data_IF_309815343307
#
_entry.id   IF_309815343307
#
_cell.length_a   1.000
_cell.length_b   1.000
_cell.length_c   1.000
_cell.angle_alpha   90.00
_cell.angle_beta   90.00
_cell.angle_gamma   90.00
#
_symmetry.space_group_name_H-M   'P 1'
#
loop_
_entity.id
_entity.type
_entity.pdbx_description
1 polymer ?
#
# COMPACT_ATOMS: atom_id res chain seq x y z
N UNK A 1 5.90 -11.73 12.10
CA UNK A 1 4.29 -12.06 12.27
C UNK A 1 3.75 -12.04 11.11
N UNK A 2 2.89 -13.48 10.96
CA UNK A 2 1.69 -13.60 9.85
C UNK A 2 0.36 -12.65 10.61
N UNK A 3 -0.42 -12.15 9.06
CA UNK A 3 -1.35 -11.11 9.45
C UNK A 3 -2.50 -12.58 9.12
N UNK A 4 -3.03 -12.73 10.13
CA UNK A 4 -4.44 -13.29 9.89
C UNK A 4 -5.42 -13.12 9.85
N UNK A 5 -6.52 -13.83 9.52
CA UNK A 5 -8.62 -13.08 9.48
C UNK A 5 -8.58 -12.34 7.77
N UNK A 6 -9.69 -12.06 8.15
CA UNK A 6 -10.14 -11.64 6.94
C UNK A 6 -9.03 -9.80 7.15
N UNK A 7 -8.98 -9.33 5.80
CA UNK A 7 -8.94 -7.86 5.44
C UNK A 7 -9.39 -7.16 5.61
N UNK A 8 -9.91 -5.67 6.10
CA UNK A 8 -10.74 -4.94 6.24
C UNK A 8 -11.07 -4.20 4.81
N UNK A 9 -9.59 -3.79 4.27
CA UNK A 9 -9.34 -3.31 2.59
C UNK A 9 -8.44 -3.97 2.27
N UNK A 10 -9.08 -3.75 0.56
CA UNK A 10 -8.14 -4.63 -0.45
C UNK A 10 -7.79 -3.55 -1.40
N UNK A 11 -6.51 -3.01 -1.72
CA UNK A 11 -5.83 -1.89 -2.95
C UNK A 11 -5.03 -2.29 -3.98
N UNK A 12 -5.90 -1.85 -5.09
CA UNK A 12 -5.04 -2.30 -6.01
C UNK A 12 -3.76 -0.99 -6.81
N UNK A 13 -3.14 -1.21 -6.72
CA UNK A 13 -1.78 -0.10 -6.82
C UNK A 13 -1.61 -0.72 -8.82
N UNK A 14 -1.73 0.52 -9.80
CA UNK A 14 -1.13 0.11 -10.91
C UNK A 14 0.42 1.13 -10.72
N UNK A 15 1.28 0.06 -10.85
CA UNK A 15 2.36 0.61 -11.08
C UNK A 15 3.02 0.78 -12.76
N UNK A 16 3.43 1.99 -13.17
CA UNK A 16 3.77 2.27 -14.35
C UNK A 16 5.32 0.51 -14.78
N UNK A 17 5.10 0.54 -15.99
CA UNK A 17 6.30 -0.44 -16.23
C UNK A 17 7.16 -0.03 -16.05
N UNK A 18 8.12 -1.47 -15.62
CA UNK A 18 9.49 -1.09 -15.48
C UNK A 18 9.86 -0.51 -14.37
N UNK A 19 9.10 -0.32 -13.25
CA UNK A 19 8.88 0.71 -12.11
C UNK A 19 8.57 -0.29 -11.43
N UNK A 20 8.39 -1.70 -11.00
CA UNK A 20 7.88 -2.46 -10.29
C UNK A 20 9.43 -2.95 -8.80
N UNK A 21 10.46 -2.68 -9.27
CA UNK A 21 11.62 -2.36 -8.09
C UNK A 21 11.69 -1.33 -7.50
N UNK A 22 11.81 -0.03 -7.95
CA UNK A 22 11.52 1.41 -7.24
C UNK A 22 10.25 1.32 -6.68
N UNK A 23 9.01 0.64 -6.96
CA UNK A 23 8.02 1.05 -6.19
C UNK A 23 8.62 0.00 -5.12
N UNK A 24 8.72 -0.99 -4.96
CA UNK A 24 8.63 -2.03 -3.75
C UNK A 24 10.02 -1.64 -2.67
N UNK A 25 10.75 -0.94 -3.54
CA UNK A 25 11.82 -0.04 -2.51
C UNK A 25 11.31 0.90 -1.75
N UNK A 26 10.90 1.71 -2.52
CA UNK A 26 9.77 2.74 -1.74
C UNK A 26 9.37 2.19 -0.85
N UNK A 27 8.36 1.25 -0.88
CA UNK A 27 7.65 1.07 -0.06
C UNK A 27 8.62 0.18 1.13
N UNK A 28 9.32 -0.47 1.14
CA UNK A 28 10.43 -0.75 2.38
C UNK A 28 11.17 0.35 2.92
N UNK A 29 11.87 1.19 1.79
CA UNK A 29 12.72 2.33 2.52
C UNK A 29 11.86 3.80 2.86
N UNK A 30 10.58 3.78 2.47
CA UNK A 30 10.01 4.71 2.88
C UNK A 30 9.10 4.70 3.55
N UNK A 31 7.64 3.87 3.09
CA UNK A 31 6.51 3.43 3.90
C UNK A 31 6.70 2.94 5.25
N UNK A 32 7.32 1.68 5.00
CA UNK A 32 7.75 1.06 6.47
C UNK A 32 8.12 1.73 7.54
N UNK A 33 9.56 2.38 7.05
CA UNK A 33 9.99 3.29 8.41
C UNK A 33 9.03 4.21 8.97
N UNK A 34 8.29 5.09 7.75
CA UNK A 34 7.17 5.97 8.69
C UNK A 34 6.70 5.63 9.47
N UNK A 35 5.88 4.39 9.02
CA UNK A 35 5.03 3.50 9.75
C UNK A 35 5.47 3.23 11.66
N UNK A 36 6.92 2.96 11.21
CA UNK A 36 7.24 2.79 12.60
C UNK A 36 7.47 3.98 13.85
N UNK A 37 7.85 4.91 12.53
CA UNK A 37 8.15 6.19 13.46
C UNK A 37 7.11 6.79 14.00
N UNK A 38 5.93 7.31 12.95
CA UNK A 38 4.63 7.91 13.35
C UNK A 38 3.21 7.14 13.48
N UNK A 39 3.25 5.62 13.40
CA UNK A 39 1.68 5.03 13.07
C UNK A 39 2.52 3.70 13.45
N UNK A 40 3.14 2.90 14.46
CA UNK A 40 3.94 2.15 15.18
C UNK A 40 2.66 0.74 15.09
N UNK A 41 1.42 1.58 15.42
CA UNK A 41 0.27 0.17 15.73
C UNK A 41 -0.17 -0.36 14.47
N UNK A 42 0.01 0.37 13.00
CA UNK A 42 0.05 0.02 11.85
C UNK A 42 1.19 -1.40 11.31
N UNK A 43 2.35 -1.38 12.17
CA UNK A 43 3.36 -2.01 11.56
C UNK A 43 2.96 -3.69 11.79
N UNK A 44 3.47 -4.51 10.60
CA UNK A 44 2.47 -6.14 10.28
C UNK A 44 1.10 -6.20 10.16
N UNK A 45 0.39 -4.75 10.13
CA UNK A 45 -1.21 -5.19 9.97
C UNK A 45 -1.47 -4.89 8.35
N UNK A 46 -0.54 -4.80 7.50
CA UNK A 46 -1.04 -4.68 5.77
C UNK A 46 0.31 -6.01 5.15
N UNK A 47 -0.19 -6.32 4.05
CA UNK A 47 0.68 -6.93 3.13
C UNK A 47 0.77 -6.63 1.84
N UNK A 48 1.67 -6.47 1.12
CA UNK A 48 2.39 -6.12 0.04
C UNK A 48 2.77 -7.66 -1.35
N UNK A 49 1.71 -7.49 -2.01
CA UNK A 49 1.70 -8.62 -3.35
C UNK A 49 2.53 -7.75 -4.73
N UNK A 50 3.63 -9.16 -5.07
CA UNK A 50 3.78 -8.12 -5.92
C UNK A 50 2.66 -8.90 -7.43
N UNK A 51 2.60 -8.28 -8.50
CA UNK A 51 1.99 -8.83 -9.56
C UNK A 51 3.03 -10.12 -10.36
N UNK A 52 2.58 -11.22 -10.95
CA UNK A 52 3.03 -12.10 -11.24
C UNK A 52 3.74 -11.14 -12.31
N UNK A 53 5.12 -12.02 -13.03
CA UNK A 53 5.85 -11.36 -13.68
C UNK A 53 5.21 -12.16 -15.28
N UNK A 54 4.65 -12.81 -15.62
CA UNK A 54 3.71 -13.66 -16.88
C UNK A 54 2.06 -13.06 -16.39
N UNK A 55 1.46 -12.17 -17.23
CA UNK A 55 0.36 -12.02 -16.82
C UNK A 55 -0.36 -12.72 -17.86
N UNK A 56 -1.78 -14.04 -17.92
CA UNK A 56 -2.30 -14.35 -18.76
C UNK A 56 -3.27 -13.07 -19.42
N UNK A 57 -3.65 -13.20 -20.33
CA UNK A 57 -4.71 -12.35 -20.96
C UNK A 57 -5.83 -12.44 -20.47
N UNK A 58 -6.44 -11.09 -20.11
CA UNK A 58 -7.57 -10.68 -19.72
C UNK A 58 -7.47 -10.77 -18.40
N UNK A 59 -6.03 -11.00 -17.49
CA UNK A 59 -5.86 -10.58 -16.27
C UNK A 59 -5.20 -9.11 -15.89
N UNK A 60 -5.93 -8.54 -14.95
CA UNK A 60 -5.46 -7.17 -14.74
C UNK A 60 -4.13 -7.36 -14.03
N UNK A 61 -3.10 -6.73 -14.31
CA UNK A 61 -2.14 -6.50 -13.27
C UNK A 61 -1.52 -5.07 -12.50
N UNK A 62 -1.54 -5.56 -11.57
CA UNK A 62 -1.79 -4.79 -10.14
C UNK A 62 -0.86 -5.16 -8.99
N UNK A 63 0.03 -4.05 -8.41
CA UNK A 63 0.49 -4.63 -6.96
C UNK A 63 -0.92 -4.38 -6.04
N UNK A 64 -1.00 -5.61 -5.13
CA UNK A 64 -2.16 -5.21 -3.89
C UNK A 64 -2.01 -5.60 -2.56
N UNK A 65 -2.02 -4.53 -2.27
CA UNK A 65 -2.14 -4.08 -0.51
C UNK A 65 -3.38 -4.86 0.16
N UNK A 66 -3.01 -5.40 1.47
CA UNK A 66 -4.26 -5.82 2.17
C UNK A 66 -3.93 -5.43 3.47
N UNK A 67 -5.30 -4.62 4.15
CA UNK A 67 -5.26 -4.11 5.25
C UNK A 67 -6.09 -4.21 6.34
N UNK A 68 -5.71 -5.05 7.39
CA UNK A 68 -5.90 -5.65 9.17
C UNK A 68 -6.36 -4.73 9.82
N UNK A 69 -7.07 -5.09 10.76
CA UNK A 69 -7.02 -4.27 12.02
C UNK A 69 -8.47 -2.85 11.81
N UNK A 70 -7.99 -2.58 13.28
CA UNK A 70 -9.18 -1.54 13.24
C UNK A 70 -9.13 0.11 12.74
N UNK A 71 -7.80 0.01 12.12
CA UNK A 71 -7.78 1.31 11.19
C UNK A 71 -8.54 1.59 10.31
N UNK A 72 -9.13 2.88 10.05
CA UNK A 72 -10.12 3.51 9.21
C UNK A 72 -9.41 3.91 7.10
N UNK A 73 -9.83 3.70 6.24
CA UNK A 73 -9.35 3.81 5.14
C UNK A 73 -8.11 5.49 5.52
N UNK A 74 -8.87 6.28 5.91
CA UNK A 74 -8.06 7.30 5.51
C UNK A 74 -6.97 7.17 7.22
N UNK A 75 -7.00 6.51 8.13
CA UNK A 75 -5.52 6.32 8.81
C UNK A 75 -4.48 5.42 8.18
N UNK A 76 -4.89 5.10 6.92
CA UNK A 76 -3.86 4.13 6.23
C UNK A 76 -3.18 5.15 5.05
N UNK A 77 -3.80 6.42 4.88
CA UNK A 77 -3.44 7.57 3.52
C UNK A 77 -1.92 7.87 3.98
N UNK A 78 -1.06 7.46 3.10
CA UNK A 78 0.37 7.93 2.62
C UNK A 78 0.68 9.55 3.27
N UNK A 79 -0.18 10.82 2.84
CA UNK A 79 -0.25 12.09 2.92
C UNK A 79 0.48 11.95 4.20
N UNK A 80 -0.71 12.01 5.26
CA UNK A 80 -0.67 12.41 6.37
C UNK A 80 0.14 11.40 7.85
N UNK A 81 0.44 10.02 6.95
CA UNK A 81 1.90 9.37 7.36
C UNK A 81 2.85 10.28 6.98
N UNK A 82 3.42 10.22 5.78
CA UNK A 82 4.86 11.22 5.39
C UNK A 82 4.93 12.71 6.14
N UNK A 83 3.66 12.88 6.43
CA UNK A 83 3.71 14.22 6.99
C UNK A 83 4.11 14.24 8.80
N UNK A 84 3.50 13.31 9.15
CA UNK A 84 3.88 13.15 10.62
C UNK A 84 5.30 12.28 11.09
N UNK A 85 5.56 11.57 9.94
CA UNK A 85 7.02 10.97 9.87
C UNK A 85 8.20 11.93 9.55
N UNK A 86 8.08 12.76 8.24
CA UNK A 86 9.12 13.63 7.60
C UNK A 86 9.04 14.83 7.97
N UNK A 87 7.47 15.31 7.81
CA UNK A 87 7.80 16.75 7.90
C UNK A 87 7.23 16.96 6.32
N UNK A 88 5.89 18.19 6.23
CA UNK A 88 5.85 18.37 5.13
C UNK A 88 6.40 18.63 3.78
N UNK A 89 7.50 19.00 4.13
CA UNK A 89 9.17 19.34 2.36
C UNK A 89 8.79 17.75 2.46
N UNK A 90 8.98 17.06 3.18
CA UNK A 90 9.94 15.62 2.63
C UNK A 90 8.86 14.82 2.51
N UNK A 91 7.66 15.24 2.81
CA UNK A 91 6.19 14.73 2.71
C UNK A 91 5.99 14.57 1.11
N UNK A 92 6.03 16.13 0.76
CA UNK A 92 5.51 16.84 -0.79
C UNK A 92 6.48 15.66 -1.74
N UNK A 93 7.85 15.45 -1.13
CA UNK A 93 8.75 14.74 -1.94
C UNK A 93 8.44 13.32 -2.73
N UNK A 94 7.84 12.86 -1.44
CA UNK A 94 7.59 11.25 -0.66
C UNK A 94 6.61 10.84 -2.06
N UNK A 95 5.38 12.25 -1.73
CA UNK A 95 3.99 11.33 -3.02
C UNK A 95 4.60 12.23 -4.25
N UNK A 96 5.38 12.93 -4.75
CA UNK A 96 5.56 13.09 -5.93
C UNK A 96 6.31 11.33 -6.43
N UNK A 97 7.47 11.39 -5.89
CA UNK A 97 7.73 10.09 -5.92
C UNK A 97 6.57 9.16 -6.23
N UNK A 98 5.51 8.82 -5.41
CA UNK A 98 5.15 7.66 -5.42
C UNK A 98 3.83 7.69 -6.95
N UNK A 99 3.72 9.44 -6.98
CA UNK A 99 2.76 9.55 -7.93
C UNK A 99 3.11 9.39 -9.55
N UNK A 100 4.85 9.60 -9.44
CA UNK A 100 5.54 9.39 -10.63
C UNK A 100 5.75 7.66 -11.03
N UNK A 101 5.62 7.21 -10.10
CA UNK A 101 5.63 5.68 -10.19
C UNK A 101 4.28 5.20 -10.57
N UNK A 102 3.65 5.67 -10.12
CA UNK A 102 1.83 4.58 -10.38
C UNK A 102 0.42 5.21 -11.36
N UNK A 103 0.35 4.69 -12.21
CA UNK A 103 -0.71 4.67 -13.42
C UNK A 103 -2.44 4.86 -12.92
N UNK A 104 -2.33 6.04 -12.83
CA UNK A 104 -3.89 6.30 -12.41
C UNK A 104 -4.24 6.10 -10.94
N UNK A 105 -5.44 6.17 -10.65
CA UNK A 105 -5.94 5.79 -9.50
C UNK A 105 -5.68 4.50 -9.23
N UNK A 106 -5.44 4.22 -7.54
CA UNK A 106 -5.67 3.25 -7.07
C UNK A 106 -7.64 2.39 -6.44
N UNK A 107 -7.38 1.46 -6.96
CA UNK A 107 -9.02 0.85 -6.35
C UNK A 107 -9.05 0.16 -5.46
N UNK A 108 -10.22 0.85 -4.55
CA UNK A 108 -10.13 0.30 -3.24
C UNK A 108 -11.45 -0.31 -2.67
N UNK A 109 -11.29 -1.81 -2.29
CA UNK A 109 -12.54 -2.62 -2.18
C UNK A 109 -12.35 -2.84 -0.14
N UNK A 110 -13.52 -2.17 0.31
CA UNK A 110 -13.82 -2.73 1.58
C UNK A 110 -14.70 -3.91 1.86
N UNK A 111 -13.92 -4.60 2.66
CA UNK A 111 -14.11 -6.00 3.01
C UNK A 111 -14.57 -6.02 4.57
N UNK A 112 -15.60 -6.75 4.33
CA UNK A 112 -16.69 -7.28 5.78
C UNK A 112 -15.87 -8.21 6.83
N UNK A 113 -16.59 -9.74 5.92
CA UNK A 113 -16.32 -11.05 6.46
C UNK A 113 -15.81 -11.83 5.44
N UNK A 114 -15.13 -13.06 6.00
CA UNK A 114 -15.34 -14.05 4.51
C UNK A 114 -16.61 -15.03 5.00
N UNK A 115 -16.68 -15.40 4.05
CA UNK A 115 -18.38 -16.24 3.60
C UNK A 115 -17.93 -17.67 3.60
N UNK A 116 -18.62 -18.55 4.48
CA UNK A 116 -18.41 -19.73 4.61
C UNK A 116 -19.09 -20.55 3.52
N UNK A 117 -18.26 -21.12 2.52
CA UNK A 117 -19.07 -21.51 1.18
C UNK A 117 -19.28 -23.33 1.65
#
# INVERSE_FOLDING_TARGET
MTTTGTPRYVVATYVKAGRDDDFERFMREVVVPAEVRARPHQVGMWNLMRPATDQPEGVTRAWLMTFYGPSTLDDWSLEPLFDEAYGADASREHMRHFEDMVDGEQTVYAVDSESTL
#
